data_IF_282806494785
#
_entry.id   IF_282806494785
#
_cell.length_a   1.000
_cell.length_b   1.000
_cell.length_c   1.000
_cell.angle_alpha   90.00
_cell.angle_beta   90.00
_cell.angle_gamma   90.00
#
_symmetry.space_group_name_H-M   'P 1'
#
loop_
_entity.id
_entity.type
_entity.pdbx_description
1 polymer ?
#
# COMPACT_ATOMS: atom_id res chain seq x y z
N UNK A 1 18.74 14.11 -29.83
CA UNK A 1 18.60 12.13 -28.87
C UNK A 1 18.14 11.42 -27.81
N UNK A 2 18.76 12.04 -26.80
CA UNK A 2 18.60 11.45 -25.43
C UNK A 2 17.35 11.92 -24.82
N UNK A 3 16.74 13.20 -25.28
CA UNK A 3 15.48 13.84 -24.76
C UNK A 3 14.32 13.10 -25.66
N UNK A 4 14.49 13.02 -26.65
CA UNK A 4 13.25 11.96 -27.73
C UNK A 4 12.77 10.74 -26.88
N UNK A 5 14.36 9.77 -26.64
CA UNK A 5 14.30 8.87 -25.94
C UNK A 5 13.44 8.59 -24.43
N UNK A 6 14.16 9.76 -23.99
CA UNK A 6 13.20 9.51 -22.73
C UNK A 6 11.65 9.78 -22.45
N UNK A 7 11.26 10.45 -24.10
CA UNK A 7 9.75 10.80 -23.94
C UNK A 7 9.45 9.59 -24.33
N UNK A 8 9.55 8.97 -25.69
CA UNK A 8 9.15 7.74 -25.88
C UNK A 8 9.03 6.71 -24.84
N UNK A 9 10.15 6.61 -24.07
CA UNK A 9 9.73 5.62 -23.08
C UNK A 9 8.86 6.08 -22.41
N UNK A 10 8.60 7.32 -21.52
CA UNK A 10 7.15 7.89 -20.67
C UNK A 10 6.06 6.89 -21.61
N UNK A 11 5.82 6.77 -22.90
CA UNK A 11 4.62 6.91 -23.47
C UNK A 11 4.47 5.27 -24.03
N UNK A 12 6.17 4.30 -23.67
CA UNK A 12 5.88 3.01 -23.92
C UNK A 12 5.40 2.03 -22.87
N UNK A 13 5.22 2.85 -21.63
CA UNK A 13 4.60 2.21 -20.24
C UNK A 13 5.23 0.85 -19.32
N UNK A 14 6.43 0.68 -20.63
CA UNK A 14 7.10 -0.60 -20.36
C UNK A 14 8.08 -0.34 -19.09
N UNK A 15 8.14 -1.13 -18.06
CA UNK A 15 9.41 -1.22 -16.57
C UNK A 15 10.37 -0.69 -17.00
N UNK A 16 10.82 -1.95 -17.50
CA UNK A 16 12.77 -2.22 -18.16
C UNK A 16 13.24 -0.52 -19.08
N UNK A 17 12.28 -0.56 -20.28
CA UNK A 17 12.68 0.47 -20.81
C UNK A 17 12.92 2.16 -20.40
N UNK A 18 11.53 2.15 -19.46
CA UNK A 18 11.44 3.56 -18.65
C UNK A 18 12.68 3.68 -17.39
N UNK A 19 12.94 2.64 -17.07
CA UNK A 19 14.14 2.51 -16.01
C UNK A 19 15.41 2.56 -16.72
N UNK A 20 15.94 2.22 -18.02
CA UNK A 20 17.36 2.17 -18.59
C UNK A 20 17.37 3.28 -19.20
N UNK A 21 16.53 4.03 -19.49
CA UNK A 21 16.45 5.72 -20.35
C UNK A 21 16.38 6.53 -19.54
N UNK A 22 15.91 6.19 -17.62
CA UNK A 22 15.96 7.21 -16.82
C UNK A 22 17.58 7.55 -16.01
N UNK A 23 17.74 6.03 -16.30
CA UNK A 23 19.37 5.27 -15.61
C UNK A 23 20.76 6.29 -16.71
N UNK A 24 20.32 6.26 -18.15
CA UNK A 24 20.87 7.17 -19.22
C UNK A 24 21.20 8.26 -19.17
N UNK A 25 19.49 8.83 -18.65
CA UNK A 25 19.12 10.08 -18.71
C UNK A 25 20.16 10.76 -17.83
N UNK A 26 20.52 10.33 -16.17
CA UNK A 26 21.38 10.44 -14.88
C UNK A 26 22.51 10.32 -15.17
N UNK A 27 22.99 9.39 -16.29
CA UNK A 27 24.44 9.27 -16.73
C UNK A 27 25.21 10.80 -17.33
N UNK A 28 24.13 11.04 -18.49
CA UNK A 28 24.63 11.54 -19.25
C UNK A 28 24.82 13.54 -19.25
N UNK A 29 24.39 13.98 -17.30
CA UNK A 29 24.36 15.24 -16.75
C UNK A 29 23.05 16.02 -16.82
N UNK A 30 23.55 17.17 -16.06
CA UNK A 30 22.24 17.50 -15.15
C UNK A 30 21.94 19.21 -15.81
N UNK A 31 20.84 19.36 -17.37
CA UNK A 31 20.54 20.54 -17.89
C UNK A 31 19.01 20.54 -17.10
N UNK A 32 19.05 21.36 -16.66
CA UNK A 32 17.53 21.72 -15.91
C UNK A 32 16.51 21.15 -16.54
N UNK A 33 16.50 21.35 -18.02
CA UNK A 33 15.42 20.91 -18.48
C UNK A 33 14.95 19.28 -18.69
N UNK A 34 16.23 18.62 -18.61
CA UNK A 34 16.62 17.36 -18.27
C UNK A 34 16.20 17.06 -17.34
N UNK A 35 16.51 17.35 -15.81
CA UNK A 35 16.57 17.29 -14.73
C UNK A 35 14.64 17.04 -14.29
N UNK A 36 13.66 18.06 -14.86
CA UNK A 36 12.45 18.24 -14.86
C UNK A 36 11.66 16.94 -15.15
N UNK A 37 12.58 16.60 -16.58
CA UNK A 37 11.92 15.34 -17.54
C UNK A 37 12.27 14.08 -16.27
N UNK A 38 13.19 13.66 -15.81
CA UNK A 38 14.01 13.25 -15.16
C UNK A 38 13.11 12.55 -13.95
N UNK A 39 12.60 13.35 -13.44
CA UNK A 39 11.59 13.61 -12.30
C UNK A 39 10.24 13.07 -12.68
N UNK A 40 9.94 13.64 -13.65
CA UNK A 40 8.51 12.77 -13.86
C UNK A 40 8.92 11.28 -14.33
N UNK A 41 9.57 11.11 -15.53
CA UNK A 41 9.85 9.51 -15.92
C UNK A 41 10.34 9.33 -14.91
N UNK A 42 10.78 9.13 -13.60
CA UNK A 42 11.45 8.34 -11.77
C UNK A 42 9.75 8.33 -11.61
N UNK A 43 9.19 9.38 -11.24
CA UNK A 43 7.42 9.27 -10.44
C UNK A 43 6.36 8.20 -11.23
N UNK A 44 6.69 8.22 -12.91
CA UNK A 44 5.85 7.33 -13.79
C UNK A 44 6.16 5.73 -13.82
N UNK A 45 7.62 5.87 -13.38
CA UNK A 45 8.42 4.43 -12.93
C UNK A 45 8.25 4.09 -11.45
N UNK A 46 7.67 4.82 -10.51
CA UNK A 46 7.60 4.30 -9.25
C UNK A 46 6.28 3.77 -9.22
N UNK A 47 5.57 4.46 -10.09
CA UNK A 47 3.98 4.04 -10.26
C UNK A 47 3.40 2.80 -11.00
N UNK A 48 4.13 2.45 -11.87
CA UNK A 48 4.28 1.07 -12.85
C UNK A 48 4.76 0.52 -11.77
N UNK A 49 5.68 0.57 -11.12
CA UNK A 49 6.70 -0.43 -10.23
C UNK A 49 5.33 -0.90 -8.77
N UNK A 50 4.75 0.43 -8.38
CA UNK A 50 3.61 -0.26 -7.32
C UNK A 50 2.41 -1.02 -8.27
N UNK A 51 1.88 -0.35 -8.84
CA UNK A 51 0.89 -1.40 -9.74
C UNK A 51 1.52 -2.77 -10.12
N UNK A 52 2.70 -3.06 -10.92
CA UNK A 52 3.09 -4.35 -11.11
C UNK A 52 3.50 -4.62 -9.64
N UNK A 53 4.01 -4.67 -8.76
CA UNK A 53 3.97 -4.91 -7.22
C UNK A 53 2.09 -5.86 -6.69
N UNK A 54 1.27 -4.87 -6.88
CA UNK A 54 0.03 -4.99 -6.65
C UNK A 54 -0.67 -5.70 -7.45
N UNK A 55 -0.55 -6.41 -8.84
CA UNK A 55 -0.57 -7.60 -9.80
C UNK A 55 0.06 -8.64 -9.35
N UNK A 56 1.12 -8.71 -9.12
CA UNK A 56 2.17 -9.80 -8.34
C UNK A 56 1.08 -10.45 -6.85
N UNK A 57 0.88 -9.52 -6.17
CA UNK A 57 0.38 -9.84 -4.77
C UNK A 57 -1.25 -10.12 -5.09
N UNK A 58 -1.77 -9.95 -6.29
CA UNK A 58 -3.13 -10.73 -6.35
C UNK A 58 -2.76 -11.97 -7.25
N UNK A 59 -1.90 -12.31 -7.86
CA UNK A 59 -1.14 -13.59 -8.51
C UNK A 59 -1.01 -14.45 -7.65
N UNK A 60 -0.76 -14.24 -6.33
CA UNK A 60 -0.40 -15.16 -5.38
C UNK A 60 -1.32 -15.45 -4.73
N UNK A 61 -2.42 -15.00 -4.52
CA UNK A 61 -3.62 -15.58 -4.32
C UNK A 61 -3.73 -16.58 -4.66
N UNK A 62 -3.74 -17.51 -3.69
CA UNK A 62 -3.96 -18.96 -3.85
C UNK A 62 -5.31 -19.37 -3.58
N UNK A 63 -5.64 -20.02 -4.26
CA UNK A 63 -7.30 -21.17 -4.69
C UNK A 63 -8.04 -21.72 -3.48
N UNK A 64 -6.97 -21.99 -2.60
CA UNK A 64 -7.32 -22.76 -1.18
C UNK A 64 -7.74 -21.65 -0.02
N UNK A 65 -7.22 -20.63 -0.40
CA UNK A 65 -6.92 -19.33 0.59
C UNK A 65 -8.16 -18.94 0.25
N UNK A 66 -8.92 -18.54 -1.38
CA UNK A 66 -9.88 -18.04 -1.34
C UNK A 66 -11.51 -19.05 -0.84
N UNK A 67 -11.32 -20.46 -1.24
CA UNK A 67 -12.45 -21.58 -0.50
C UNK A 67 -12.30 -21.35 0.83
N UNK A 68 -11.26 -20.98 1.65
CA UNK A 68 -11.35 -20.69 3.00
C UNK A 68 -12.53 -19.61 3.41
N UNK A 69 -11.91 -18.34 2.56
CA UNK A 69 -12.63 -17.17 2.70
C UNK A 69 -14.29 -17.40 2.79
N UNK A 70 -14.43 -18.63 1.60
CA UNK A 70 -15.57 -18.91 1.16
C UNK A 70 -16.27 -20.06 2.46
N UNK A 71 -15.72 -20.47 3.14
CA UNK A 71 -16.41 -21.42 4.26
C UNK A 71 -16.84 -21.12 5.24
N UNK A 72 -16.64 -19.43 5.52
CA UNK A 72 -16.47 -18.84 6.65
C UNK A 72 -18.47 -18.32 6.63
N UNK A 73 -18.81 -19.06 8.00
CA UNK A 73 -20.35 -18.88 8.12
C UNK A 73 -20.28 -17.43 8.96
N UNK A 74 -19.62 -17.01 9.64
CA UNK A 74 -19.36 -15.56 10.71
C UNK A 74 -18.02 -15.38 10.45
N UNK A 75 -17.22 -14.09 9.80
CA UNK A 75 -16.20 -14.05 9.62
C UNK A 75 -15.48 -13.33 10.71
N UNK A 76 -14.51 -12.85 11.16
CA UNK A 76 -13.61 -12.34 11.94
C UNK A 76 -14.00 -10.32 11.64
N UNK A 77 -13.74 -9.88 12.32
CA UNK A 77 -14.79 -8.42 12.17
C UNK A 77 -13.34 -8.17 11.02
N UNK A 78 -11.77 -7.92 11.60
CA UNK A 78 -10.98 -7.92 10.31
C UNK A 78 -11.18 -8.48 9.03
N UNK A 79 -11.85 -9.51 8.72
CA UNK A 79 -11.75 -10.85 7.35
C UNK A 79 -12.78 -9.73 6.60
N UNK A 80 -13.89 -10.01 7.45
CA UNK A 80 -14.79 -8.81 6.55
C UNK A 80 -14.76 -7.52 6.38
N UNK A 81 -14.57 -6.59 7.11
CA UNK A 81 -13.95 -5.71 6.36
C UNK A 81 -12.86 -5.63 5.63
N UNK A 82 -11.84 -6.47 5.54
CA UNK A 82 -11.00 -5.92 4.57
C UNK A 82 -11.83 -6.86 3.40
N UNK A 83 -12.68 -7.22 3.39
CA UNK A 83 -13.42 -8.05 1.75
C UNK A 83 -15.02 -7.17 1.34
N UNK A 84 -15.54 -6.06 2.91
CA UNK A 84 -16.46 -5.30 2.12
C UNK A 84 -15.53 -3.69 1.39
N UNK A 85 -14.17 -3.32 2.21
CA UNK A 85 -13.59 -2.42 1.50
C UNK A 85 -12.83 -2.90 0.27
N UNK A 86 -12.41 -4.35 -0.51
CA UNK A 86 -12.66 -5.13 -1.51
C UNK A 86 -13.37 -4.35 -2.47
N UNK A 87 -14.92 -4.77 -1.92
CA UNK A 87 -15.76 -4.71 -2.86
C UNK A 87 -16.31 -3.13 -3.30
N UNK A 88 -16.41 -2.67 -2.13
CA UNK A 88 -16.67 -0.86 -2.33
C UNK A 88 -15.49 -0.64 -3.85
N UNK A 89 -14.22 -0.75 -3.49
CA UNK A 89 -13.18 -0.42 -4.62
C UNK A 89 -13.38 -1.59 -6.18
N UNK A 90 -14.41 -2.14 -6.04
CA UNK A 90 -14.77 -3.34 -7.01
C UNK A 90 -16.14 -2.69 -7.43
N UNK A 91 -16.84 -1.66 -7.23
CA UNK A 91 -17.76 -0.48 -7.77
C UNK A 91 -19.14 -1.39 -6.89
N UNK A 92 -19.21 -1.97 -5.88
CA UNK A 92 -20.46 -2.28 -4.63
C UNK A 92 -20.75 -1.56 -4.02
N UNK A 93 -22.00 -1.00 -3.83
CA UNK A 93 -22.92 -0.12 -2.97
C UNK A 93 -22.15 -0.75 -1.65
N UNK A 94 -22.21 0.24 -0.73
CA UNK A 94 -22.08 -0.35 0.86
C UNK A 94 -23.22 -0.59 1.62
N UNK A 95 -24.41 -0.69 0.84
CA UNK A 95 -25.69 -1.31 1.50
C UNK A 95 -25.53 -2.77 0.98
N UNK A 96 -24.79 -2.85 -0.04
CA UNK A 96 -25.05 -4.22 -0.61
C UNK A 96 -24.09 -5.35 0.33
N UNK A 97 -23.40 -4.49 0.36
CA UNK A 97 -21.95 -5.52 0.76
C UNK A 97 -22.09 -5.55 2.71
N UNK A 98 -22.90 -4.41 3.48
CA UNK A 98 -22.88 -4.86 4.84
C UNK A 98 -22.99 -6.23 5.38
N UNK A 99 -24.26 -6.49 5.13
CA UNK A 99 -23.99 -8.03 5.01
C UNK A 99 -23.42 -8.97 4.66
N UNK A 100 -22.36 -10.26 5.32
CA UNK A 100 -21.77 -10.79 4.87
C UNK A 100 -22.05 -12.20 3.74
N UNK A 101 -23.34 -12.26 4.30
CA UNK A 101 -24.32 -13.44 3.14
C UNK A 101 -24.25 -12.89 1.75
N UNK A 102 -24.87 -11.62 1.99
CA UNK A 102 -24.63 -10.96 0.19
C UNK A 102 -23.49 -10.26 -0.55
N UNK A 103 -22.27 -9.81 1.11
CA UNK A 103 -20.73 -9.64 0.37
C UNK A 103 -20.06 -10.97 -0.12
N UNK A 104 -20.09 -12.07 0.39
CA UNK A 104 -19.81 -13.67 0.17
C UNK A 104 -20.34 -13.98 -0.85
N UNK A 105 -21.75 -13.85 -1.34
CA UNK A 105 -22.15 -13.98 -2.68
C UNK A 105 -22.06 -13.10 -3.87
N UNK A 106 -21.64 -12.04 -3.72
CA UNK A 106 -21.23 -10.96 -5.09
C UNK A 106 -19.63 -11.26 -4.82
N UNK A 107 -19.01 -11.59 -3.93
CA UNK A 107 -17.35 -12.01 -4.33
C UNK A 107 -16.82 -13.01 -4.62
N UNK A 108 -17.69 -14.26 -4.39
CA UNK A 108 -17.42 -15.64 -4.85
C UNK A 108 -18.04 -16.26 -5.83
N UNK A 109 -18.64 -15.37 -6.30
CA UNK A 109 -19.33 -15.86 -7.60
C UNK A 109 -18.38 -16.61 -8.77
N UNK A 110 -18.54 -18.22 -9.24
CA UNK A 110 -17.74 -19.12 -9.81
C UNK A 110 -17.86 -18.03 -11.37
N UNK A 111 -16.54 -18.90 -11.36
CA UNK A 111 -16.48 -18.00 -13.52
C UNK A 111 -15.64 -17.16 -13.74
N UNK A 112 -15.86 -16.00 -14.68
CA UNK A 112 -15.26 -15.02 -15.34
C UNK A 112 -15.42 -14.28 -14.18
N UNK A 113 -16.38 -14.07 -13.04
CA UNK A 113 -16.06 -13.05 -12.21
C UNK A 113 -15.87 -13.42 -10.82
N UNK A 114 -15.07 -14.37 -10.59
CA UNK A 114 -14.52 -14.09 -9.44
C UNK A 114 -13.44 -13.05 -9.05
N UNK A 115 -13.61 -13.51 -7.77
CA UNK A 115 -13.06 -12.29 -7.17
C UNK A 115 -11.48 -11.78 -7.75
N UNK A 116 -10.71 -13.13 -7.95
CA UNK A 116 -9.47 -13.17 -8.39
C UNK A 116 -9.02 -11.77 -9.85
N UNK A 117 -9.84 -12.19 -10.57
CA UNK A 117 -10.12 -12.01 -12.03
C UNK A 117 -10.92 -10.55 -11.97
N UNK A 118 -11.70 -9.86 -11.04
CA UNK A 118 -12.08 -8.72 -10.80
C UNK A 118 -10.90 -7.90 -10.12
N UNK A 119 -9.94 -8.70 -9.33
CA UNK A 119 -8.93 -7.73 -9.03
C UNK A 119 -8.07 -7.28 -9.53
N UNK A 120 -7.58 -8.30 -10.57
CA UNK A 120 -6.74 -8.59 -11.96
C UNK A 120 -7.26 -7.36 -13.19
N UNK A 121 -7.87 -7.29 -12.79
CA UNK A 121 -9.02 -6.41 -14.29
C UNK A 121 -9.18 -4.68 -13.74
N UNK A 122 -9.30 -5.05 -12.43
CA UNK A 122 -9.27 -3.85 -11.45
C UNK A 122 -8.58 -2.40 -12.16
N UNK A 123 -9.74 -1.16 -12.65
CA UNK A 123 -8.95 0.03 -12.88
C UNK A 123 -9.22 1.09 -11.74
N UNK A 124 -8.03 1.22 -11.29
CA UNK A 124 -8.23 2.46 -9.83
C UNK A 124 -8.27 3.53 -10.42
N UNK A 125 -8.58 4.02 -12.22
CA UNK A 125 -9.02 5.29 -12.33
C UNK A 125 -9.98 5.63 -12.57
N UNK A 126 -11.33 4.46 -12.23
CA UNK A 126 -12.58 4.47 -12.03
C UNK A 126 -13.54 5.25 -10.71
N UNK A 127 -12.25 5.24 -10.22
CA UNK A 127 -12.48 5.07 -8.45
C UNK A 127 -12.75 6.69 -7.89
N UNK A 128 -13.54 7.15 -7.22
CA UNK A 128 -14.23 8.66 -6.61
C UNK A 128 -13.07 8.54 -5.64
N UNK A 129 -12.73 9.98 -4.97
CA UNK A 129 -12.47 9.96 -4.06
C UNK A 129 -13.34 9.70 -2.66
N UNK A 130 -14.58 9.74 -2.87
CA UNK A 130 -15.26 9.13 -1.48
C UNK A 130 -15.24 7.77 -1.64
N UNK A 131 -15.08 7.08 -2.34
CA UNK A 131 -15.04 5.48 -2.08
C UNK A 131 -13.93 5.10 -1.09
N UNK A 132 -13.04 5.85 -2.10
CA UNK A 132 -11.30 6.17 -1.59
C UNK A 132 -11.36 6.18 0.08
N UNK A 133 -11.66 7.51 0.24
CA UNK A 133 -12.06 7.92 2.00
C UNK A 133 -12.81 7.13 2.70
N UNK A 134 -13.84 6.14 2.41
CA UNK A 134 -14.78 5.15 3.24
C UNK A 134 -13.97 4.00 3.28
N UNK A 135 -13.67 3.08 2.45
CA UNK A 135 -12.64 2.41 1.98
C UNK A 135 -11.61 2.74 3.34
N UNK A 136 -10.52 3.52 3.55
CA UNK A 136 -9.87 4.33 4.22
C UNK A 136 -10.14 4.29 5.43
N UNK A 137 -11.51 4.32 5.52
CA UNK A 137 -12.10 4.50 7.36
C UNK A 137 -12.49 3.39 7.87
N UNK A 138 -13.10 2.04 6.65
CA UNK A 138 -13.13 1.22 6.78
C UNK A 138 -11.96 -0.10 7.65
N UNK A 139 -10.80 0.62 6.84
CA UNK A 139 -9.44 -0.46 6.98
C UNK A 139 -8.66 0.54 7.76
N UNK A 140 -9.05 0.88 8.43
CA UNK A 140 -7.72 2.37 9.63
C UNK A 140 -7.92 1.19 10.98
N UNK A 141 -8.88 0.55 11.80
CA UNK A 141 -8.85 -0.24 12.52
C UNK A 141 -7.59 -1.21 12.53
N UNK A 142 -7.74 -1.75 11.25
CA UNK A 142 -6.80 -2.99 11.27
C UNK A 142 -5.93 -3.02 10.73
N UNK A 143 -4.37 -4.07 11.24
CA UNK A 143 -3.37 -3.86 10.96
C UNK A 143 -3.22 -5.68 9.98
N UNK A 144 -2.40 -5.09 8.67
CA UNK A 144 -2.24 -6.35 8.15
C UNK A 144 -1.73 -7.79 8.44
N UNK A 145 -0.74 -7.31 9.81
CA UNK A 145 -0.40 -8.43 10.50
C UNK A 145 -1.63 -9.32 11.54
N UNK A 146 -2.66 -8.13 11.85
CA UNK A 146 -3.60 -8.90 12.80
C UNK A 146 -4.19 -9.70 11.22
N UNK A 147 -4.92 -9.23 10.65
CA UNK A 147 -5.52 -10.04 9.58
C UNK A 147 -4.96 -11.27 8.97
N UNK A 148 -3.57 -11.11 8.95
CA UNK A 148 -3.13 -12.36 8.48
C UNK A 148 -2.63 -13.82 9.62
N UNK A 149 -2.76 -13.46 10.89
CA UNK A 149 -2.71 -14.36 11.94
C UNK A 149 -3.93 -15.17 11.91
N UNK A 150 -5.42 -14.37 11.37
CA UNK A 150 -6.51 -15.15 11.08
C UNK A 150 -6.68 -15.83 9.77
N UNK A 151 -6.26 -15.28 8.48
CA UNK A 151 -6.56 -15.46 7.42
C UNK A 151 -5.39 -15.51 6.47
N UNK A 152 -4.76 -15.92 5.82
CA UNK A 152 -3.51 -15.38 4.59
C UNK A 152 -4.05 -14.39 3.39
N UNK A 153 -5.42 -15.73 3.23
CA UNK A 153 -6.20 -15.19 2.04
C UNK A 153 -6.64 -13.90 2.07
N UNK A 154 -7.52 -13.44 3.54
CA UNK A 154 -7.93 -12.41 3.55
C UNK A 154 -6.52 -11.38 3.24
N UNK A 155 -5.40 -11.52 4.47
CA UNK A 155 -4.15 -10.39 4.38
C UNK A 155 -4.10 -10.20 2.83
N UNK A 156 -3.66 -11.15 1.93
CA UNK A 156 -3.64 -10.81 0.33
C UNK A 156 -4.60 -10.02 -0.26
N UNK A 157 -5.65 -9.93 -0.12
CA UNK A 157 -6.56 -8.67 -0.36
C UNK A 157 -6.94 -7.67 0.66
N UNK A 158 -6.54 -8.13 1.58
CA UNK A 158 -6.32 -6.26 2.49
C UNK A 158 -4.86 -5.82 1.97
N UNK A 159 -3.68 -6.32 1.76
CA UNK A 159 -2.41 -5.86 1.57
C UNK A 159 -3.01 -5.04 -0.17
N UNK A 160 -3.97 -6.06 -1.10
CA UNK A 160 -4.01 -5.49 -2.57
C UNK A 160 -4.85 -4.02 -2.62
N UNK A 161 -5.73 -4.03 -1.17
CA UNK A 161 -6.73 -2.55 -0.95
C UNK A 161 -5.73 -1.57 -0.64
N UNK A 162 -5.10 -1.50 0.41
CA UNK A 162 -3.91 -0.94 0.64
C UNK A 162 -3.09 -0.44 -0.31
N UNK A 163 -2.75 -1.02 -1.10
CA UNK A 163 -1.96 -1.04 -2.21
C UNK A 163 -2.19 0.13 -3.14
N UNK A 164 -3.63 -0.05 -3.82
CA UNK A 164 -4.63 0.58 -4.43
C UNK A 164 -5.23 2.20 -3.73
N UNK A 165 -5.17 1.70 -2.75
CA UNK A 165 -5.29 3.06 -1.81
C UNK A 165 -3.78 4.42 -2.13
N UNK A 166 -2.68 3.50 -2.34
CA UNK A 166 -1.52 3.83 -1.90
C UNK A 166 -1.38 4.66 -3.20
N UNK A 167 -1.66 4.13 -4.47
CA UNK A 167 -1.74 4.28 -6.06
C UNK A 167 -2.23 5.56 -5.84
N UNK A 168 -3.69 5.35 -5.26
CA UNK A 168 -4.54 7.05 -6.09
C UNK A 168 -4.37 7.68 -4.75
N UNK A 169 -3.46 7.53 -3.58
CA UNK A 169 -3.34 8.71 -2.85
C UNK A 169 -2.20 9.55 -3.59
N UNK A 170 -1.04 8.81 -4.58
CA UNK A 170 -0.38 9.31 -5.06
C UNK A 170 -0.63 10.29 -6.46
N UNK A 171 -1.81 9.97 -6.76
CA UNK A 171 -2.76 10.62 -8.10
C UNK A 171 -2.96 12.03 -7.70
N UNK A 172 -3.49 12.03 -6.04
CA UNK A 172 -3.97 12.87 -5.04
C UNK A 172 -3.20 13.72 -4.83
N UNK A 173 -2.38 13.70 -3.99
CA UNK A 173 -0.93 14.68 -3.88
C UNK A 173 -0.43 14.95 -4.75
N UNK A 174 -0.37 14.60 -6.22
CA UNK A 174 0.01 15.44 -7.15
C UNK A 174 -0.86 16.46 -7.87
N UNK A 175 -2.20 16.33 -7.86
CA UNK A 175 -3.14 17.01 -7.85
C UNK A 175 -3.33 18.76 -6.90
N UNK A 176 -3.24 17.83 -5.83
CA UNK A 176 -3.33 19.16 -5.03
C UNK A 176 -2.07 20.47 -5.20
N UNK A 177 -1.06 19.76 -5.96
CA UNK A 177 0.71 20.59 -6.23
C UNK A 177 0.74 20.84 -7.13
N UNK A 178 -0.09 20.57 -8.14
CA UNK A 178 -0.31 21.40 -9.47
C UNK A 178 -1.02 22.54 -9.67
N UNK A 179 -2.37 22.38 -8.55
CA UNK A 179 -3.21 23.71 -8.48
C UNK A 179 -2.90 24.60 -6.95
N UNK A 180 -2.40 24.25 -6.46
CA UNK A 180 -1.89 24.78 -4.96
C UNK A 180 -0.95 26.30 -5.50
N UNK A 181 -0.12 26.16 -6.63
CA UNK A 181 0.96 27.10 -7.18
C UNK A 181 2.18 27.40 -6.02
N UNK A 182 2.14 26.55 -4.99
CA UNK A 182 3.05 27.05 -3.94
C UNK A 182 4.71 25.90 -4.79
N UNK A 183 5.14 26.99 -5.22
CA UNK A 183 6.92 26.59 -5.56
C UNK A 183 7.30 26.35 -4.09
N UNK A 184 7.55 25.17 -4.00
CA UNK A 184 8.71 24.78 -2.42
C UNK A 184 9.93 24.72 -2.96
N UNK A 185 10.59 25.85 -2.53
CA UNK A 185 12.09 26.31 -2.04
C UNK A 185 12.03 24.90 -0.86
N UNK A 186 12.80 23.58 -1.38
CA UNK A 186 12.78 22.98 -0.37
C UNK A 186 14.02 23.62 0.67
N UNK A 187 13.32 24.06 1.86
CA UNK A 187 13.87 24.39 3.12
C UNK A 187 14.52 22.97 3.47
N UNK A 188 15.79 22.49 3.07
CA UNK A 188 16.81 21.11 3.94
C UNK A 188 16.57 21.52 5.47
N UNK A 189 15.32 20.22 5.28
CA UNK A 189 15.09 19.46 6.74
C UNK A 189 16.25 19.02 7.05
N UNK A 190 17.67 19.22 8.33
CA UNK A 190 18.30 18.86 9.00
C UNK A 190 18.01 17.41 9.31
N UNK A 191 18.83 16.36 9.03
CA UNK A 191 18.28 14.92 9.46
C UNK A 191 18.02 15.28 10.42
N UNK A 192 16.39 14.75 11.72
CA UNK A 192 16.77 14.81 13.07
C UNK A 192 17.13 13.58 13.20
N UNK A 193 18.04 14.03 14.72
CA UNK A 193 18.88 13.16 15.40
C UNK A 193 17.76 12.04 16.05
N UNK A 194 18.13 10.74 15.01
CA UNK A 194 17.32 9.78 16.28
C UNK A 194 17.78 9.69 17.36
N UNK A 195 17.15 10.10 18.21
CA UNK A 195 17.73 9.64 19.58
C UNK A 195 17.34 8.28 19.94
N UNK A 196 18.04 7.34 19.36
CA UNK A 196 18.31 5.51 19.85
C UNK A 196 18.89 5.89 21.05
N UNK A 197 18.44 5.38 22.10
CA UNK A 197 19.29 5.20 23.15
C UNK A 197 20.33 4.59 22.78
N UNK A 198 21.59 4.93 23.44
CA UNK A 198 22.90 4.28 23.37
C UNK A 198 22.77 2.82 23.88
N UNK A 199 23.07 1.93 23.40
CA UNK A 199 23.43 0.51 24.02
C UNK A 199 24.92 0.52 24.00
N UNK A 200 25.27 0.50 25.27
CA UNK A 200 26.71 0.72 25.24
C UNK A 200 27.06 -0.53 24.92
N UNK A 201 27.94 -1.32 24.13
CA UNK A 201 28.68 -2.47 24.45
C UNK A 201 29.38 -2.83 24.89
N UNK A 202 29.40 -3.06 26.25
CA UNK A 202 30.69 -3.21 26.74
C UNK A 202 31.16 -4.74 27.17
N UNK A 203 32.32 -5.21 26.46
CA UNK A 203 33.03 -6.44 26.53
C UNK A 203 32.97 -7.37 28.10
N UNK A 204 31.80 -8.00 27.52
CA UNK A 204 31.70 -9.46 27.99
C UNK A 204 30.26 -9.74 28.50
N UNK A 205 29.71 -10.41 27.44
CA UNK A 205 28.69 -10.93 27.56
C UNK A 205 27.69 -12.03 28.08
N UNK A 206 27.37 -10.95 29.32
CA UNK A 206 26.52 -11.53 30.13
C UNK A 206 25.46 -10.57 30.29
N UNK A 207 23.89 -10.97 30.37
CA UNK A 207 23.18 -9.65 30.48
C UNK A 207 22.82 -10.29 31.96
N UNK A 208 23.35 -8.89 33.06
CA UNK A 208 22.20 -9.15 34.32
C UNK A 208 20.72 -8.52 34.12
N UNK A 209 20.11 -9.43 34.66
CA UNK A 209 18.68 -8.76 35.02
C UNK A 209 19.01 -8.02 36.25
N UNK A 210 18.21 -6.72 35.95
CA UNK A 210 18.51 -6.09 37.59
C UNK A 210 17.20 -6.22 37.85
N UNK A 211 17.01 -7.16 38.97
CA UNK A 211 15.81 -7.27 39.69
C UNK A 211 15.24 -5.77 40.52
N UNK A 212 13.74 -5.04 40.23
CA UNK A 212 13.72 -4.10 40.78
C UNK A 212 12.76 -4.35 42.34
N UNK A 213 13.78 -3.92 42.67
CA UNK A 213 13.62 -3.69 44.40
C UNK A 213 12.12 -3.35 44.39
N UNK A 214 11.26 -4.16 45.29
CA UNK A 214 9.95 -3.80 45.94
C UNK A 214 10.15 -3.40 46.85
N UNK A 215 10.04 -1.81 47.17
CA UNK A 215 10.62 -1.79 48.72
C UNK A 215 9.27 -2.09 49.85
N UNK A 216 9.74 -3.17 50.91
CA UNK A 216 8.13 -2.88 52.12
C UNK A 216 8.60 -1.35 52.48
N UNK A 217 7.80 -0.79 52.46
CA UNK A 217 7.23 -0.02 52.93
C UNK A 217 6.42 -0.48 54.38
N UNK A 218 6.37 -0.28 55.38
CA UNK A 218 5.89 -0.68 56.80
C UNK A 218 5.80 0.37 57.21
N UNK A 219 4.43 0.70 56.83
CA UNK A 219 3.47 1.53 58.17
C UNK A 219 2.41 1.13 59.09
N UNK A 220 3.20 0.38 60.36
CA UNK A 220 1.81 0.46 61.34
C UNK A 220 1.24 1.46 61.61
N UNK A 221 -0.33 1.58 61.73
CA UNK A 221 -0.64 1.16 63.05
C UNK A 221 -1.65 0.55 63.44
#
# INVERSE_FOLDING_TARGET
>A
MMMTNLDRACQSRKESILEDAVEQAKKAGHTRRLNSKIVIATRILERICKIDKISKIVSRIDQRSLAELKMYHTPPNGVHQTLVAASLLLGYGLDEVKDWRTCKSLLFKSGKDNLKKRMEQFDYRSVSNAILNAVKTILEPYKAWQVRDVSKGAATVFLWVKGIIGVMEYRQGNVERCMSGKSVISKRVAPRRTMLPEYSTEKNGTIIFESEELDESDDGW
#
